data_IF_398634488075
#
_entry.id   IF_398634488075
#
_cell.length_a   1.000
_cell.length_b   1.000
_cell.length_c   1.000
_cell.angle_alpha   90.00
_cell.angle_beta   90.00
_cell.angle_gamma   90.00
#
_symmetry.space_group_name_H-M   'P 1'
#
loop_
_entity.id
_entity.type
_entity.pdbx_description
1 polymer ?
#
# COMPACT_ATOMS: atom_id res chain seq x y z
N UNK A 1 1.73 19.69 0.44
CA UNK A 1 1.50 18.07 0.47
C UNK A 1 -0.77 17.66 -0.20
N UNK A 2 -1.24 18.69 1.12
CA UNK A 2 -2.83 18.30 0.61
C UNK A 2 -2.99 18.43 -0.81
N UNK A 3 -2.67 19.30 -1.26
CA UNK A 3 -2.61 19.76 -3.07
C UNK A 3 -2.74 17.85 -3.36
N UNK A 4 -1.37 18.00 -3.36
CA UNK A 4 -0.77 16.48 -3.96
C UNK A 4 -1.87 15.45 -3.75
N UNK A 5 -1.84 15.32 -2.63
CA UNK A 5 -2.79 14.24 -2.27
C UNK A 5 -4.61 14.17 -2.90
N UNK A 6 -5.08 15.21 -2.67
CA UNK A 6 -6.42 15.67 -3.39
C UNK A 6 -6.15 15.37 -4.72
N UNK A 7 -5.35 15.96 -5.23
CA UNK A 7 -4.93 16.04 -6.96
C UNK A 7 -4.78 14.05 -7.49
N UNK A 8 -3.77 13.59 -6.56
CA UNK A 8 -3.88 12.51 -6.77
C UNK A 8 -4.89 11.62 -6.64
N UNK A 9 -5.54 11.81 -5.89
CA UNK A 9 -7.69 11.21 -5.55
C UNK A 9 -7.86 11.51 -6.87
N UNK A 10 -8.27 12.68 -6.87
CA UNK A 10 -9.02 13.14 -8.19
C UNK A 10 -8.37 12.52 -10.20
N UNK A 11 -7.20 12.76 -9.78
CA UNK A 11 -6.63 11.96 -11.14
C UNK A 11 -6.88 10.14 -11.27
N UNK A 12 -6.64 9.20 -10.15
CA UNK A 12 -6.89 8.04 -10.21
C UNK A 12 -8.44 7.88 -9.95
N UNK A 13 -9.61 8.49 -9.41
CA UNK A 13 -10.79 8.48 -9.77
C UNK A 13 -11.19 8.71 -11.40
N UNK A 14 -10.62 9.77 -12.01
CA UNK A 14 -10.87 10.09 -13.10
C UNK A 14 -10.30 9.08 -14.36
N UNK A 15 -9.29 8.34 -13.90
CA UNK A 15 -8.18 7.48 -14.91
C UNK A 15 -9.17 5.86 -14.55
N UNK A 16 -9.50 5.65 -13.50
CA UNK A 16 -10.59 4.47 -13.17
C UNK A 16 -11.58 4.52 -13.69
N UNK A 17 -12.33 5.80 -13.90
CA UNK A 17 -13.58 5.70 -14.61
C UNK A 17 -13.19 5.64 -15.98
N UNK A 18 -12.18 6.03 -16.33
CA UNK A 18 -12.14 6.22 -18.09
C UNK A 18 -11.54 5.02 -18.52
N UNK A 19 -10.61 4.26 -17.44
CA UNK A 19 -10.09 2.77 -18.02
C UNK A 19 -11.09 1.75 -17.76
N UNK A 20 -12.03 1.75 -16.69
CA UNK A 20 -12.92 0.61 -16.15
C UNK A 20 -14.20 1.21 -15.81
N UNK A 21 -14.80 2.40 -16.81
CA UNK A 21 -16.23 2.24 -16.67
C UNK A 21 -16.97 2.96 -15.37
N UNK A 22 -15.84 2.66 -14.20
CA UNK A 22 -16.26 3.12 -12.90
C UNK A 22 -15.63 3.69 -12.03
N UNK A 23 -15.40 4.32 -11.44
CA UNK A 23 -14.60 4.71 -10.04
C UNK A 23 -14.45 3.86 -9.00
N UNK A 24 -12.70 3.27 -8.49
CA UNK A 24 -12.66 2.61 -7.74
C UNK A 24 -12.06 3.47 -6.53
N UNK A 25 -12.55 2.68 -5.69
CA UNK A 25 -12.33 3.72 -3.95
C UNK A 25 -10.97 3.02 -3.43
N UNK A 26 -10.51 2.11 -3.95
CA UNK A 26 -8.76 1.28 -3.43
C UNK A 26 -8.05 2.10 -3.97
N UNK A 27 -8.41 2.36 -5.99
CA UNK A 27 -7.07 3.38 -6.11
C UNK A 27 -7.46 4.64 -6.08
N UNK A 28 -8.58 5.12 -5.69
CA UNK A 28 -8.77 6.12 -5.20
C UNK A 28 -8.16 6.46 -4.13
N UNK A 29 -7.97 5.98 -2.90
CA UNK A 29 -6.65 5.94 -1.69
C UNK A 29 -5.92 5.32 -2.01
N UNK A 30 -5.57 4.86 -2.59
CA UNK A 30 -3.66 4.44 -3.18
C UNK A 30 -3.35 6.03 -3.95
N UNK A 31 -4.26 6.68 -4.44
CA UNK A 31 -3.43 7.94 -5.61
C UNK A 31 -3.82 9.33 -4.20
N UNK A 32 -4.53 9.00 -3.17
CA UNK A 32 -3.92 9.95 -2.24
C UNK A 32 -2.76 9.53 -1.81
N UNK A 33 -2.10 8.17 -1.21
CA UNK A 33 -0.77 7.98 -0.80
C UNK A 33 -0.16 8.31 -1.83
N UNK A 34 -0.35 8.06 -3.24
CA UNK A 34 1.00 8.10 -4.50
C UNK A 34 1.12 9.60 -4.42
N UNK A 35 0.25 10.21 -4.39
CA UNK A 35 -0.07 11.91 -4.64
C UNK A 35 1.44 12.29 -3.59
N UNK A 36 0.78 11.84 -2.50
CA UNK A 36 1.97 12.22 -0.66
C UNK A 36 3.03 11.68 -1.03
N UNK A 37 3.39 10.24 -1.68
CA UNK A 37 4.58 9.79 -1.66
C UNK A 37 5.54 10.94 -3.24
N UNK A 38 4.90 11.23 -3.94
CA UNK A 38 5.66 12.37 -5.22
C UNK A 38 5.94 13.13 -4.47
N UNK A 39 5.16 14.04 -3.73
CA UNK A 39 5.60 15.55 -3.68
C UNK A 39 6.79 16.02 -2.24
N UNK A 40 7.04 14.17 -1.81
CA UNK A 40 8.19 14.00 -0.12
C UNK A 40 9.56 14.13 -1.31
N UNK A 41 9.46 13.58 -2.18
CA UNK A 41 10.80 14.03 -2.92
C UNK A 41 11.15 15.34 -3.12
N UNK A 42 10.42 16.32 -2.96
CA UNK A 42 10.38 17.76 -3.67
C UNK A 42 10.12 18.32 -2.58
N UNK A 43 10.75 18.64 -0.89
CA UNK A 43 9.93 19.19 0.13
C UNK A 43 10.44 20.68 0.04
N UNK A 44 10.62 21.22 -0.72
CA UNK A 44 11.25 23.04 -1.46
C UNK A 44 9.93 23.02 -2.67
N UNK A 45 9.06 22.16 -3.06
CA UNK A 45 8.28 22.66 -4.27
C UNK A 45 7.62 23.89 -3.10
N UNK A 46 7.56 24.67 -3.33
CA UNK A 46 6.49 25.96 -2.92
C UNK A 46 5.52 26.70 -3.53
N UNK A 47 5.44 26.30 -5.37
CA UNK A 47 4.37 26.66 -5.75
C UNK A 47 3.05 25.64 -5.56
N UNK A 48 1.86 26.16 -5.15
CA UNK A 48 0.48 25.19 -5.19
C UNK A 48 0.24 24.50 -6.17
N UNK A 49 0.49 24.70 -7.68
CA UNK A 49 0.54 24.13 -9.20
C UNK A 49 1.59 23.19 -9.44
N UNK A 50 2.73 23.37 -9.06
CA UNK A 50 3.69 22.40 -8.89
C UNK A 50 3.33 20.93 -7.92
N UNK A 51 2.78 21.21 -6.72
CA UNK A 51 2.08 20.06 -6.19
C UNK A 51 0.75 19.74 -7.05
N UNK A 52 0.06 20.10 -7.40
CA UNK A 52 -0.75 19.74 -8.03
C UNK A 52 -0.08 18.81 -8.77
N UNK A 53 0.53 19.10 -10.08
CA UNK A 53 1.14 18.52 -10.94
C UNK A 53 1.64 16.85 -10.47
N UNK A 54 2.46 17.68 -9.40
CA UNK A 54 2.81 16.26 -8.96
C UNK A 54 2.56 14.95 -8.32
N UNK A 55 1.56 15.96 -7.50
CA UNK A 55 0.59 14.96 -7.02
C UNK A 55 -0.96 14.12 -7.91
N UNK A 56 -0.74 14.98 -9.19
CA UNK A 56 -1.66 13.90 -9.85
C UNK A 56 -0.93 12.90 -10.55
N UNK A 57 0.71 13.04 -11.14
CA UNK A 57 1.57 12.43 -11.75
C UNK A 57 1.34 11.24 -10.67
N UNK A 58 1.84 11.05 -9.64
CA UNK A 58 1.85 9.92 -8.38
C UNK A 58 0.46 9.86 -8.39
N UNK A 59 -0.76 9.64 -8.65
CA UNK A 59 -1.91 9.46 -8.53
C UNK A 59 -2.53 8.59 -10.20
N UNK A 60 -2.20 9.03 -11.24
CA UNK A 60 -1.44 8.32 -12.25
C UNK A 60 -0.76 7.22 -12.35
N UNK A 61 0.28 7.65 -11.81
CA UNK A 61 1.49 6.08 -11.23
C UNK A 61 0.59 5.08 -10.72
N UNK A 62 -0.05 5.39 -9.89
CA UNK A 62 -0.55 3.90 -9.01
C UNK A 62 -1.56 3.43 -9.66
N UNK A 63 -2.07 4.10 -10.49
CA UNK A 63 -3.69 3.06 -11.24
C UNK A 63 -2.97 2.46 -12.38
N UNK A 64 -1.42 2.65 -13.11
CA UNK A 64 -1.23 1.68 -13.54
C UNK A 64 0.10 0.54 -12.92
N UNK A 65 0.67 1.04 -11.92
CA UNK A 65 1.39 0.23 -11.19
C UNK A 65 0.92 -1.25 -10.74
N UNK A 66 -0.34 -0.59 -10.19
CA UNK A 66 -1.30 -1.61 -9.23
C UNK A 66 -1.34 -3.28 -9.80
N UNK A 67 -2.02 -2.87 -11.42
CA UNK A 67 -2.19 -3.92 -12.47
C UNK A 67 -1.28 -4.36 -13.32
N UNK A 68 -0.11 -3.75 -12.95
CA UNK A 68 1.64 -4.00 -13.16
C UNK A 68 1.51 -5.02 -12.69
N UNK A 69 1.69 -4.82 -11.14
CA UNK A 69 2.58 -5.97 -10.25
C UNK A 69 1.62 -6.96 -9.94
N UNK A 70 0.23 -6.92 -10.33
CA UNK A 70 -0.92 -7.97 -10.33
C UNK A 70 -0.51 -8.98 -11.72
N UNK A 71 -0.41 -8.31 -12.80
CA UNK A 71 0.53 -9.23 -13.60
C UNK A 71 1.74 -9.97 -13.66
N UNK A 72 3.00 -9.43 -12.46
CA UNK A 72 3.74 -10.12 -12.36
C UNK A 72 3.51 -10.62 -10.68
N UNK A 73 2.29 -11.48 -10.28
CA UNK A 73 2.01 -12.06 -9.26
C UNK A 73 2.65 -11.41 -7.85
N UNK A 74 2.79 -10.34 -7.83
CA UNK A 74 3.09 -9.55 -6.75
C UNK A 74 2.16 -9.59 -5.97
N UNK A 75 2.27 -10.23 -4.34
CA UNK A 75 0.72 -9.54 -4.03
C UNK A 75 0.84 -8.20 -3.01
N UNK A 76 0.24 -7.50 -3.91
CA UNK A 76 0.25 -6.23 -3.34
C UNK A 76 -1.41 -5.72 -2.60
N UNK A 77 -1.65 -6.41 -1.85
CA UNK A 77 -3.37 -6.35 -1.35
C UNK A 77 -3.94 -5.10 -1.30
N UNK A 78 -3.30 -3.74 -0.54
CA UNK A 78 -3.55 -2.63 -0.90
C UNK A 78 -2.93 -1.77 -1.72
N UNK A 79 -2.66 -2.27 -2.33
CA UNK A 79 -1.36 -1.05 -3.21
C UNK A 79 -0.31 -0.06 -2.67
N UNK A 80 0.05 -0.81 -1.51
CA UNK A 80 1.22 -0.12 -0.67
C UNK A 80 2.53 0.28 -1.38
N UNK A 81 2.77 -1.27 -2.10
CA UNK A 81 4.14 -0.85 -2.77
C UNK A 81 3.83 -0.31 -3.77
N UNK A 82 3.04 -0.51 -4.95
CA UNK A 82 2.73 0.29 -6.15
C UNK A 82 2.80 1.46 -5.43
N UNK A 83 2.01 2.18 -4.78
CA UNK A 83 1.76 3.73 -4.46
C UNK A 83 3.13 4.42 -4.09
N UNK A 84 3.89 3.41 -3.07
CA UNK A 84 5.48 3.52 -2.83
C UNK A 84 6.17 3.69 -3.65
N UNK A 85 6.66 2.50 -4.15
CA UNK A 85 7.76 2.08 -4.74
C UNK A 85 7.72 2.93 -6.12
N UNK A 86 6.82 2.67 -6.87
CA UNK A 86 6.65 3.23 -8.50
C UNK A 86 6.71 4.73 -7.91
N UNK A 87 6.04 5.28 -7.20
CA UNK A 87 6.21 6.78 -7.23
C UNK A 87 7.19 7.51 -6.68
N UNK A 88 7.87 6.84 -5.98
CA UNK A 88 8.97 6.88 -5.13
C UNK A 88 10.22 7.07 -6.07
N UNK A 89 10.39 6.13 -6.72
CA UNK A 89 11.39 6.25 -8.07
C UNK A 89 11.13 7.40 -9.14
N UNK A 90 9.74 7.42 -9.38
CA UNK A 90 9.77 8.59 -10.58
C UNK A 90 9.21 10.25 -9.66
N UNK A 91 9.71 10.06 -8.37
CA UNK A 91 9.14 11.24 -7.68
C UNK A 91 10.14 12.66 -8.28
N UNK A 92 10.05 13.64 -7.80
CA UNK A 92 11.12 14.77 -7.82
C UNK A 92 12.11 14.71 -7.78
N UNK A 93 13.24 14.49 -7.83
CA UNK A 93 14.88 14.56 -7.48
C UNK A 93 15.50 13.75 -9.00
N UNK A 94 16.79 13.06 -8.26
CA UNK A 94 17.43 12.34 -9.09
C UNK A 94 17.22 10.85 -8.41
N UNK A 95 16.79 10.29 -9.56
CA UNK A 95 16.06 9.18 -9.88
C UNK A 95 17.27 7.74 -9.54
N UNK A 96 18.51 8.02 -9.84
CA UNK A 96 19.87 7.66 -9.22
C UNK A 96 19.42 7.39 -7.87
N UNK A 97 19.72 8.59 -6.88
CA UNK A 97 19.40 9.24 -6.11
C UNK A 97 18.42 8.03 -5.06
N UNK A 98 17.72 8.22 -5.74
CA UNK A 98 16.32 7.63 -4.79
C UNK A 98 16.18 6.00 -5.49
N UNK A 99 16.77 6.02 -6.23
CA UNK A 99 17.03 3.97 -6.71
C UNK A 99 17.96 3.49 -5.14
N UNK A 100 19.08 4.36 -5.41
CA UNK A 100 20.03 3.55 -4.38
C UNK A 100 19.48 3.75 -2.68
N UNK A 101 18.56 5.14 -2.54
CA UNK A 101 18.06 5.01 -1.20
C UNK A 101 16.63 3.74 -1.30
N UNK A 102 16.12 3.82 -2.04
CA UNK A 102 15.14 2.67 -2.14
C UNK A 102 16.09 1.07 -1.97
N UNK A 103 16.75 1.16 -2.38
CA UNK A 103 17.42 0.25 -2.51
C UNK A 103 18.44 -0.53 -1.13
N UNK A 104 18.85 0.38 -0.61
CA UNK A 104 19.42 0.68 0.77
C UNK A 104 18.62 0.40 2.13
N UNK A 105 17.38 1.47 1.92
CA UNK A 105 16.44 0.98 2.86
C UNK A 105 15.39 -0.37 2.38
N UNK A 106 14.95 -0.72 1.85
CA UNK A 106 14.66 -2.00 1.37
C UNK A 106 15.62 -3.23 1.83
N UNK A 107 16.78 -3.34 1.23
CA UNK A 107 17.56 -4.10 1.88
C UNK A 107 17.70 -4.27 3.73
N UNK A 108 18.16 -3.11 3.80
CA UNK A 108 18.14 -2.84 5.52
C UNK A 108 16.67 -3.45 6.58
N UNK A 109 15.68 -3.00 5.60
CA UNK A 109 14.62 -3.22 6.62
C UNK A 109 13.92 -4.72 6.56
N UNK A 110 14.26 -5.50 4.97
CA UNK A 110 14.09 -6.71 5.00
C UNK A 110 15.05 -7.60 5.99
N UNK A 111 16.45 -7.31 5.79
CA UNK A 111 17.36 -8.17 6.99
C UNK A 111 16.66 -7.74 8.09
N UNK A 112 16.47 -6.59 8.59
CA UNK A 112 16.11 -6.10 10.34
C UNK A 112 14.60 -7.03 10.44
N UNK A 113 13.95 -7.32 9.78
CA UNK A 113 12.69 -8.14 9.48
C UNK A 113 12.92 -9.61 9.60
N UNK A 114 14.33 -10.47 9.04
CA UNK A 114 14.30 -11.67 9.07
C UNK A 114 14.90 -11.72 10.16
N UNK A 115 15.67 -10.77 10.91
CA UNK A 115 16.04 -10.99 12.46
C UNK A 115 15.12 -11.24 12.94
N UNK A 116 14.54 -10.26 13.09
CA UNK A 116 12.96 -10.00 14.45
C UNK A 116 11.79 -11.02 14.39
N UNK A 117 11.44 -11.41 13.32
CA UNK A 117 10.56 -12.67 12.78
C UNK A 117 11.37 -14.02 13.28
N UNK A 118 12.65 -14.12 13.42
CA UNK A 118 13.35 -15.50 13.21
C UNK A 118 13.17 -15.47 14.86
N UNK A 119 13.33 -14.32 15.62
CA UNK A 119 13.80 -13.89 17.04
C UNK A 119 12.05 -14.63 17.50
N UNK A 120 11.42 -14.03 17.15
CA UNK A 120 9.52 -14.34 17.23
C UNK A 120 9.06 -15.50 17.41
N UNK A 121 10.16 -16.05 16.11
CA UNK A 121 9.17 -17.29 16.10
C UNK A 121 10.02 -18.74 16.80
N UNK A 122 11.38 -18.31 17.04
CA UNK A 122 12.24 -18.70 17.92
C UNK A 122 11.83 -18.67 19.56
N UNK A 123 10.98 -17.84 19.88
CA UNK A 123 11.04 -17.72 21.56
C UNK A 123 9.33 -17.75 21.57
N UNK A 124 8.74 -16.86 20.98
CA UNK A 124 7.01 -17.08 21.32
C UNK A 124 6.38 -18.01 20.56
N UNK A 125 6.83 -18.03 19.35
CA UNK A 125 5.87 -18.75 18.04
C UNK A 125 5.89 -17.30 17.34
N UNK A 126 5.47 -17.79 15.97
CA UNK A 126 4.37 -16.71 14.99
C UNK A 126 3.22 -17.36 14.30
N UNK A 127 2.38 -18.59 14.88
CA UNK A 127 1.50 -19.20 14.58
C UNK A 127 0.79 -19.66 15.74
N UNK A 128 -0.82 -19.29 15.77
CA UNK A 128 -1.67 -19.78 16.22
C UNK A 128 -1.63 -21.26 16.24
N UNK A 129 -2.25 -22.00 17.77
CA UNK A 129 -2.10 -23.31 17.59
C UNK A 129 -3.48 -23.57 16.46
N UNK A 130 -3.22 -25.33 16.00
CA UNK A 130 -4.43 -25.13 14.71
C UNK A 130 -5.96 -25.67 15.32
N UNK A 131 -5.97 -25.78 16.65
CA UNK A 131 -7.32 -25.74 17.23
C UNK A 131 -7.90 -24.54 17.28
N UNK A 132 -7.13 -23.30 17.56
CA UNK A 132 -7.77 -22.05 17.34
C UNK A 132 -7.60 -21.58 16.11
N UNK A 133 -6.86 -21.77 15.27
CA UNK A 133 -6.87 -21.52 13.87
C UNK A 133 -8.87 -22.35 13.27
N UNK A 134 -8.73 -23.43 13.44
CA UNK A 134 -10.21 -24.17 13.37
C UNK A 134 -11.20 -23.36 14.15
N UNK A 135 -11.41 -23.12 15.07
CA UNK A 135 -12.17 -22.81 16.14
C UNK A 135 -12.74 -21.20 15.96
N UNK A 136 -11.64 -20.34 15.23
CA UNK A 136 -11.13 -18.91 14.73
C UNK A 136 -11.14 -17.89 15.97
N UNK A 137 -9.76 -17.18 14.98
CA UNK A 137 -9.11 -16.34 15.93
C UNK A 137 -9.76 -15.15 16.35
N UNK A 138 -10.94 -14.55 15.79
CA UNK A 138 -12.07 -13.60 16.91
C UNK A 138 -12.25 -14.60 17.88
N UNK A 139 -12.94 -15.58 17.74
CA UNK A 139 -13.25 -16.40 19.06
C UNK A 139 -12.13 -16.44 20.14
N UNK A 140 -11.11 -16.58 19.42
CA UNK A 140 -9.63 -17.43 20.39
C UNK A 140 -8.77 -16.09 21.16
N UNK A 141 -8.96 -15.03 20.07
CA UNK A 141 -8.23 -13.99 20.59
C UNK A 141 -8.94 -12.80 21.55
N UNK A 142 -9.74 -12.51 20.60
CA UNK A 142 -10.98 -11.45 20.74
C UNK A 142 -12.05 -11.91 22.37
N UNK A 143 -12.91 -13.00 21.91
CA UNK A 143 -13.56 -13.46 22.41
C UNK A 143 -14.76 -13.01 21.89
N UNK A 144 -14.94 -12.57 20.55
CA UNK A 144 -16.07 -12.32 20.04
C UNK A 144 -16.39 -12.53 18.07
N UNK A 145 -17.14 -13.10 18.12
CA UNK A 145 -17.73 -13.60 16.39
C UNK A 145 -17.63 -12.39 15.40
N UNK A 146 -16.27 -12.11 14.48
CA UNK A 146 -16.51 -10.72 13.69
C UNK A 146 -17.95 -11.22 12.36
N UNK A 147 -18.44 -12.66 12.20
CA UNK A 147 -19.73 -12.33 11.47
C UNK A 147 -20.53 -13.49 12.16
N UNK A 148 -21.52 -13.17 12.91
CA UNK A 148 -22.21 -14.38 13.73
C UNK A 148 -23.23 -14.75 12.93
N UNK A 149 -23.70 -13.94 11.94
CA UNK A 149 -24.65 -14.64 11.08
C UNK A 149 -24.28 -15.95 9.97
N UNK A 150 -22.78 -15.93 10.12
CA UNK A 150 -22.31 -16.41 9.21
C UNK A 150 -21.60 -18.15 10.06
N UNK A 151 -21.41 -17.86 11.52
CA UNK A 151 -21.04 -19.21 12.26
C UNK A 151 -21.92 -19.93 12.75
N UNK A 152 -23.40 -19.52 12.54
CA UNK A 152 -24.41 -20.21 13.67
C UNK A 152 -24.70 -21.78 12.28
N UNK A 153 -24.39 -22.07 11.46
CA UNK A 153 -24.81 -22.91 10.61
C UNK A 153 -23.74 -24.15 10.22
N UNK A 154 -22.16 -23.99 11.02
CA UNK A 154 -21.66 -25.20 10.72
C UNK A 154 -21.08 -25.66 11.73
N UNK A 155 -22.04 -26.09 13.27
CA UNK A 155 -22.16 -26.87 14.19
C UNK A 155 -23.15 -27.87 14.47
N UNK A 156 -23.46 -28.59 13.57
CA UNK A 156 -24.30 -29.54 14.17
C UNK A 156 -23.52 -31.31 13.94
#
# INVERSE_FOLDING_TARGET
TNLAAATGVVIAMLLTQVLYGKVDLTMALNGAIGGLVAITAGPDVSAGWKAIVVGGVGGALVVFAVPFLDKLKIDDVVGALSATLAVGIFGAGSILAQAVGIVAIGVFVFIASLIVWGILKATVGIRVSEEDEEAGLDIAEVGMEAYPEFGASTVK
#
